data_IF_204806647906
#
_entry.id   IF_204806647906
#
_cell.length_a   1.000
_cell.length_b   1.000
_cell.length_c   1.000
_cell.angle_alpha   90.00
_cell.angle_beta   90.00
_cell.angle_gamma   90.00
#
_symmetry.space_group_name_H-M   'P 1'
#
loop_
_entity.id
_entity.type
_entity.pdbx_description
1 polymer ?
#
# COMPACT_ATOMS: atom_id res chain seq x y z
N UNK A 1 -9.88 -3.14 -25.48
CA UNK A 1 -8.56 -2.09 -25.95
C UNK A 1 -7.74 -3.38 -25.52
N UNK A 2 -6.59 -3.78 -25.96
CA UNK A 2 -5.29 -4.34 -25.51
C UNK A 2 -4.01 -3.63 -24.88
N UNK A 3 -4.51 -3.99 -23.08
CA UNK A 3 -3.95 -3.42 -22.00
C UNK A 3 -2.48 -4.23 -22.22
N UNK A 4 -2.62 -5.83 -22.81
CA UNK A 4 -1.36 -6.26 -22.28
C UNK A 4 -0.35 -5.50 -23.60
N UNK A 5 -0.92 -5.23 -24.54
CA UNK A 5 0.22 -4.02 -25.42
C UNK A 5 0.24 -2.84 -25.25
N UNK A 6 -0.53 -2.32 -24.47
CA UNK A 6 -0.40 -0.78 -23.72
C UNK A 6 1.10 -0.95 -22.56
N UNK A 7 0.26 -1.84 -21.81
CA UNK A 7 1.37 -2.11 -20.40
C UNK A 7 3.30 -2.04 -21.05
N UNK A 8 3.12 -3.13 -22.09
CA UNK A 8 4.32 -3.26 -22.59
C UNK A 8 4.93 -2.23 -23.50
N UNK A 9 4.44 -1.31 -23.81
CA UNK A 9 4.68 -0.17 -24.47
C UNK A 9 5.23 0.45 -23.66
N UNK A 10 4.58 0.99 -22.39
CA UNK A 10 5.37 1.57 -21.21
C UNK A 10 6.52 1.20 -20.53
N UNK A 11 6.22 -0.30 -20.48
CA UNK A 11 7.80 -0.59 -19.94
C UNK A 11 8.90 -0.38 -20.98
N UNK A 12 8.63 -0.88 -21.95
CA UNK A 12 9.69 -0.82 -23.03
C UNK A 12 10.14 1.18 -23.38
N UNK A 13 9.04 2.01 -23.21
CA UNK A 13 9.31 3.14 -23.46
C UNK A 13 10.79 3.33 -22.15
N UNK A 14 10.15 2.95 -20.96
CA UNK A 14 11.00 3.20 -19.44
C UNK A 14 11.87 2.39 -19.46
N UNK A 15 12.43 1.65 -20.21
CA UNK A 15 13.19 0.40 -19.68
C UNK A 15 12.86 -0.50 -18.16
N UNK A 16 11.48 -0.27 -17.80
CA UNK A 16 11.18 -0.32 -16.24
C UNK A 16 10.62 -1.80 -16.51
N UNK A 17 9.91 -2.11 -15.35
CA UNK A 17 9.39 -3.92 -15.00
C UNK A 17 7.87 -3.20 -14.31
N UNK A 18 7.11 -3.11 -14.59
CA UNK A 18 5.37 -3.03 -14.33
C UNK A 18 4.38 -3.76 -14.15
N UNK A 19 3.88 -4.11 -12.74
CA UNK A 19 2.84 -5.18 -12.65
C UNK A 19 1.75 -4.33 -12.26
N UNK A 20 0.64 -4.75 -12.84
CA UNK A 20 -1.07 -3.97 -12.94
C UNK A 20 -2.24 -4.79 -12.39
N UNK A 21 -3.08 -4.79 -11.36
CA UNK A 21 -4.33 -5.11 -11.30
C UNK A 21 -5.27 -4.24 -10.69
N UNK A 22 -5.81 -4.45 -11.78
CA UNK A 22 -7.50 -3.66 -11.18
C UNK A 22 -8.22 -3.97 -11.08
N UNK A 23 -9.50 -3.75 -10.84
CA UNK A 23 -11.08 -4.63 -10.76
C UNK A 23 -11.75 -3.52 -10.47
N UNK A 24 -12.87 -3.47 -11.29
CA UNK A 24 -13.92 -2.61 -10.82
C UNK A 24 -14.93 -3.48 -10.25
N UNK A 25 -15.57 -2.90 -8.82
CA UNK A 25 -16.73 -3.89 -8.20
C UNK A 25 -17.97 -3.51 -8.50
N UNK A 26 -18.01 -2.86 -9.62
CA UNK A 26 -19.28 -2.54 -10.09
C UNK A 26 -19.76 -3.77 -11.39
N UNK A 27 -18.82 -3.76 -12.23
CA UNK A 27 -18.62 -4.46 -13.90
C UNK A 27 -18.35 -5.55 -13.62
N UNK A 28 -17.22 -6.36 -12.43
CA UNK A 28 -16.03 -7.58 -12.27
C UNK A 28 -15.84 -7.19 -13.35
N UNK A 29 -15.32 -5.99 -14.12
CA UNK A 29 -14.15 -6.12 -15.05
C UNK A 29 -12.94 -6.06 -14.55
N UNK A 30 -11.80 -6.62 -15.06
CA UNK A 30 -10.47 -6.96 -14.31
C UNK A 30 -9.66 -6.14 -15.71
N UNK A 31 -8.65 -5.38 -15.35
CA UNK A 31 -7.33 -5.11 -15.97
C UNK A 31 -6.13 -6.04 -15.61
N UNK A 32 -5.48 -6.39 -15.80
CA UNK A 32 -4.85 -7.46 -15.44
C UNK A 32 -2.46 -7.45 -16.20
N UNK A 33 -2.06 -7.11 -15.34
CA UNK A 33 -0.52 -7.12 -16.41
C UNK A 33 0.62 -7.79 -15.35
N UNK A 34 1.34 -8.90 -15.32
CA UNK A 34 1.88 -9.44 -14.58
C UNK A 34 1.64 -9.49 -13.28
N UNK A 35 0.59 -9.68 -13.22
CA UNK A 35 -0.60 -9.41 -11.90
C UNK A 35 -0.20 -10.72 -10.77
N UNK A 36 0.58 -11.86 -11.29
CA UNK A 36 1.45 -13.04 -10.65
C UNK A 36 2.70 -13.07 -10.09
N UNK A 37 3.44 -12.03 -10.80
CA UNK A 37 4.68 -11.85 -10.95
C UNK A 37 5.12 -10.95 -9.30
N UNK A 38 6.25 -11.59 -8.79
CA UNK A 38 6.41 -10.63 -7.50
C UNK A 38 7.57 -9.19 -7.19
N UNK A 39 6.83 -8.73 -6.55
CA UNK A 39 7.29 -7.11 -6.72
C UNK A 39 7.77 -6.91 -5.08
N UNK A 40 8.65 -6.07 -4.74
CA UNK A 40 9.19 -5.83 -3.54
C UNK A 40 7.98 -4.53 -3.33
N UNK A 41 7.58 -4.66 -1.86
CA UNK A 41 6.36 -4.42 -1.29
C UNK A 41 6.74 -2.71 -1.31
N UNK A 42 8.13 -2.40 -0.66
CA UNK A 42 8.49 -1.48 0.28
C UNK A 42 7.32 -0.89 1.27
N UNK A 43 6.85 0.62 1.28
CA UNK A 43 5.74 0.71 2.25
C UNK A 43 4.51 0.77 2.11
N UNK A 44 3.98 0.05 0.83
CA UNK A 44 2.74 -0.32 1.31
C UNK A 44 1.89 -1.41 1.73
N UNK A 45 3.23 -2.31 2.55
CA UNK A 45 2.91 -3.18 3.54
C UNK A 45 2.17 -2.44 4.81
N UNK A 46 2.23 -1.09 4.77
CA UNK A 46 2.14 -0.39 5.84
C UNK A 46 0.76 -0.20 6.32
N UNK A 47 -0.86 -0.35 4.58
CA UNK A 47 -1.59 -0.35 4.58
C UNK A 47 -2.60 -1.67 5.59
N UNK A 48 -1.60 -2.85 4.97
CA UNK A 48 -2.01 -4.00 5.77
C UNK A 48 -1.56 -4.34 6.77
N UNK A 49 -0.92 -3.19 7.50
CA UNK A 49 -0.17 -3.89 9.09
C UNK A 49 -0.95 -3.14 9.63
N UNK A 50 -1.87 -1.80 9.28
CA UNK A 50 -3.01 -0.94 10.18
C UNK A 50 -4.00 -1.89 9.92
N UNK A 51 -4.31 -2.57 8.62
CA UNK A 51 -5.63 -3.06 8.83
C UNK A 51 -5.28 -4.38 9.84
N UNK A 52 -4.39 -5.21 9.89
CA UNK A 52 -4.29 -5.80 11.02
C UNK A 52 -4.53 -5.58 12.91
N UNK A 53 -4.05 -4.41 13.07
CA UNK A 53 -4.34 -3.68 14.20
C UNK A 53 -5.90 -3.37 14.46
N UNK A 54 -6.41 -3.24 13.14
CA UNK A 54 -7.61 -2.72 13.36
C UNK A 54 -8.46 -4.11 13.05
N UNK A 55 -8.57 -4.99 12.92
CA UNK A 55 -8.72 -6.65 12.86
C UNK A 55 -8.26 -7.01 14.52
N UNK A 56 -7.58 -6.72 15.24
CA UNK A 56 -7.34 -7.27 16.99
C UNK A 56 -8.14 -6.05 17.52
N UNK A 57 -8.10 -4.89 16.95
CA UNK A 57 -9.40 -4.17 17.72
C UNK A 57 -10.64 -4.75 17.78
N UNK A 58 -11.04 -5.21 16.54
CA UNK A 58 -12.57 -5.37 16.61
C UNK A 58 -12.54 -6.97 17.19
N UNK A 59 -11.70 -7.72 17.25
CA UNK A 59 -11.32 -8.77 17.82
C UNK A 59 -11.33 -8.65 19.66
N UNK A 60 -11.21 -7.47 20.53
CA UNK A 60 -10.79 -7.02 21.86
C UNK A 60 -9.38 -7.65 21.75
N UNK A 61 -8.75 -7.48 21.39
CA UNK A 61 -7.35 -7.80 21.40
C UNK A 61 -6.09 -6.88 21.39
N UNK A 62 -6.94 -5.81 20.79
CA UNK A 62 -5.62 -4.58 20.51
C UNK A 62 -7.25 -3.25 20.96
N UNK A 63 -6.34 -1.93 21.33
CA UNK A 63 -6.92 -0.50 21.84
C UNK A 63 -5.92 0.09 20.96
N UNK A 64 -7.32 1.16 20.21
CA UNK A 64 -6.36 2.24 19.11
C UNK A 64 -6.00 3.87 19.69
N UNK A 65 -6.18 3.75 21.26
CA UNK A 65 -6.09 4.50 22.50
C UNK A 65 -5.41 3.86 23.48
N UNK A 66 -4.59 3.46 23.16
CA UNK A 66 -3.23 2.31 23.71
C UNK A 66 -2.08 3.44 23.12
N UNK A 67 -1.10 4.01 24.32
CA UNK A 67 -0.04 4.53 24.04
C UNK A 67 0.86 3.91 23.89
N UNK A 68 1.75 3.81 22.97
CA UNK A 68 2.95 3.23 22.89
C UNK A 68 4.00 4.02 22.60
N UNK A 69 5.06 3.94 24.25
CA UNK A 69 6.22 4.56 24.25
C UNK A 69 7.25 4.00 23.38
N UNK A 70 7.97 4.69 22.79
CA UNK A 70 9.21 4.51 22.18
C UNK A 70 10.75 5.62 22.35
N UNK A 71 12.07 5.14 22.20
CA UNK A 71 13.15 6.36 22.28
C UNK A 71 13.65 6.87 21.39
N UNK A 72 14.64 7.35 21.54
CA UNK A 72 15.14 8.08 20.04
C UNK A 72 16.23 7.05 19.45
N UNK A 73 16.57 6.00 19.86
CA UNK A 73 17.29 4.98 19.08
C UNK A 73 16.35 4.10 18.38
N UNK A 74 15.17 4.21 18.18
CA UNK A 74 13.79 3.40 17.92
C UNK A 74 13.92 4.23 16.57
N UNK A 75 13.75 5.22 16.44
CA UNK A 75 14.26 6.26 15.23
C UNK A 75 14.65 5.46 14.09
N UNK A 76 14.24 5.33 13.08
CA UNK A 76 14.69 5.00 11.49
C UNK A 76 15.03 6.28 10.52
N UNK A 77 15.47 6.13 9.93
CA UNK A 77 14.93 7.35 8.04
C UNK A 77 14.02 7.57 7.76
N UNK A 78 13.20 8.70 8.32
CA UNK A 78 12.12 9.14 7.21
C UNK A 78 10.67 8.77 8.07
N UNK A 79 10.72 9.53 9.51
CA UNK A 79 9.92 9.22 10.54
C UNK A 79 9.25 10.58 11.35
N UNK A 80 8.38 11.26 9.90
CA UNK A 80 8.16 13.13 9.90
C UNK A 80 7.53 12.98 11.03
N UNK A 81 6.73 12.35 11.55
CA UNK A 81 5.33 12.40 12.85
C UNK A 81 6.14 11.73 14.11
N UNK A 82 6.82 10.88 14.16
CA UNK A 82 7.07 9.94 15.42
C UNK A 82 8.28 10.52 15.52
N UNK A 83 9.25 11.44 15.34
CA UNK A 83 10.42 12.31 14.97
C UNK A 83 10.22 13.23 16.67
N UNK A 84 8.70 13.70 16.52
CA UNK A 84 8.19 14.65 17.46
C UNK A 84 7.65 14.16 18.93
N UNK A 85 7.50 12.94 18.82
CA UNK A 85 6.99 12.10 20.17
C UNK A 85 7.91 11.47 20.85
N UNK A 86 8.85 11.51 20.45
CA UNK A 86 9.97 10.40 21.83
C UNK A 86 10.15 10.74 22.81
N UNK A 87 9.78 9.67 23.61
CA UNK A 87 9.59 9.55 25.01
C UNK A 87 8.37 10.03 25.58
N UNK A 88 7.44 10.82 24.87
CA UNK A 88 6.33 10.97 25.30
C UNK A 88 5.14 9.95 24.80
N UNK A 89 5.55 9.35 23.84
CA UNK A 89 4.82 7.93 22.98
C UNK A 89 3.60 8.85 21.74
N UNK A 90 2.73 7.80 21.27
CA UNK A 90 1.73 8.11 20.48
C UNK A 90 0.66 7.19 20.61
N UNK A 91 -0.63 7.67 20.63
CA UNK A 91 -1.89 6.07 20.24
C UNK A 91 -1.49 5.58 19.39
N UNK A 92 -1.89 4.09 19.50
CA UNK A 92 -1.70 3.12 18.12
C UNK A 92 -2.36 3.85 17.37
N UNK A 93 -3.58 4.44 17.60
CA UNK A 93 -4.59 5.30 16.29
C UNK A 93 -3.85 6.34 15.44
N UNK A 94 -2.85 6.87 16.12
CA UNK A 94 -1.88 7.92 15.65
C UNK A 94 -0.81 7.54 15.26
N UNK A 95 -0.38 6.28 15.53
CA UNK A 95 1.12 5.48 14.72
C UNK A 95 0.15 5.12 13.51
N UNK A 96 -0.51 4.33 13.46
CA UNK A 96 -1.25 3.75 12.12
C UNK A 96 -1.57 4.72 11.20
N UNK A 97 -2.47 6.34 11.43
CA UNK A 97 -2.99 7.07 10.94
C UNK A 97 -1.13 7.41 10.29
N UNK A 98 0.00 8.01 10.87
CA UNK A 98 1.28 8.13 10.52
C UNK A 98 1.87 7.46 9.59
N UNK A 99 1.30 5.59 9.90
CA UNK A 99 2.31 5.25 8.95
C UNK A 99 1.45 5.00 7.68
N UNK A 100 0.41 5.10 7.62
CA UNK A 100 -0.22 5.19 6.12
C UNK A 100 -0.47 6.75 5.40
N UNK A 101 -0.80 7.89 6.35
CA UNK A 101 -0.88 9.13 5.59
C UNK A 101 0.62 9.82 5.24
N UNK A 102 1.57 9.62 6.01
CA UNK A 102 2.94 10.01 6.34
C UNK A 102 3.68 9.39 5.52
N UNK A 103 3.33 7.63 5.23
CA UNK A 103 4.31 7.00 5.14
C UNK A 103 5.43 6.94 6.36
N UNK A 104 5.57 7.11 7.69
CA UNK A 104 6.36 7.14 8.45
C UNK A 104 7.01 5.69 9.15
N UNK A 105 8.34 5.55 8.59
CA UNK A 105 8.93 4.12 8.42
C UNK A 105 9.11 3.75 10.48
N UNK A 106 9.09 4.48 11.76
CA UNK A 106 9.40 4.07 12.51
C UNK A 106 7.73 3.86 12.95
N UNK A 107 6.94 4.59 12.66
CA UNK A 107 5.25 4.12 12.95
C UNK A 107 4.99 2.62 12.18
N UNK A 108 5.77 2.61 10.89
CA UNK A 108 6.00 1.11 10.01
C UNK A 108 5.96 -0.08 11.73
N UNK A 109 7.26 0.77 12.04
CA UNK A 109 8.03 -0.84 12.76
C UNK A 109 7.17 -0.83 13.91
N UNK A 110 6.54 0.31 14.99
CA UNK A 110 5.90 0.08 15.68
C UNK A 110 4.79 -0.58 15.86
N UNK A 111 4.11 -0.30 15.05
CA UNK A 111 2.99 -1.00 14.53
C UNK A 111 3.37 -2.52 14.50
N UNK A 112 4.42 -2.90 13.63
CA UNK A 112 4.96 -4.51 13.46
C UNK A 112 5.36 -5.06 14.57
N UNK A 113 5.89 -4.33 15.52
CA UNK A 113 5.91 -4.85 17.32
C UNK A 113 4.71 -5.05 17.35
N UNK A 114 3.78 -4.57 17.70
CA UNK A 114 1.93 -4.56 18.34
C UNK A 114 1.74 -6.12 17.91
N UNK A 115 2.26 -6.15 16.26
CA UNK A 115 1.61 -7.69 15.79
C UNK A 115 2.53 -8.66 15.98
N UNK A 116 3.94 -8.83 16.80
CA UNK A 116 4.37 -9.50 16.97
C UNK A 116 5.75 -9.56 15.46
N UNK A 117 6.13 -8.71 15.25
CA UNK A 117 6.88 -8.83 13.92
C UNK A 117 5.99 -9.07 12.57
N UNK A 118 7.28 -8.69 11.67
CA UNK A 118 7.08 -9.36 10.40
C UNK A 118 6.15 -10.53 10.01
N UNK A 119 6.58 -11.59 10.74
CA UNK A 119 6.02 -12.97 10.78
C UNK A 119 4.74 -12.72 11.28
N UNK A 120 4.12 -12.24 12.51
CA UNK A 120 2.79 -11.56 12.35
C UNK A 120 1.96 -11.07 11.87
N UNK A 121 2.70 -10.24 10.70
CA UNK A 121 2.17 -9.62 9.45
C UNK A 121 1.63 -10.62 8.39
N UNK A 122 3.05 -11.46 8.19
CA UNK A 122 2.63 -12.63 7.32
C UNK A 122 1.63 -13.57 7.71
N UNK A 123 1.26 -13.58 8.89
CA UNK A 123 0.19 -14.33 9.46
C UNK A 123 -0.76 -13.90 9.25
N UNK A 124 -1.10 -13.00 9.30
CA UNK A 124 -2.03 -12.26 9.28
C UNK A 124 -2.82 -11.81 7.82
N UNK A 125 -1.95 -11.73 6.48
CA UNK A 125 -2.20 -12.20 4.98
C UNK A 125 -2.81 -13.24 4.67
N UNK A 126 -2.41 -14.87 5.88
CA UNK A 126 -2.43 -15.88 5.85
C UNK A 126 -4.04 -15.95 5.77
N UNK A 127 -4.40 -15.25 7.11
CA UNK A 127 -5.68 -15.25 7.41
C UNK A 127 -6.90 -14.94 6.70
N UNK A 128 -6.73 -14.07 5.89
CA UNK A 128 -7.40 -13.25 4.67
C UNK A 128 -7.15 -13.88 3.49
N UNK A 129 -6.39 -15.41 3.14
CA UNK A 129 -6.30 -16.45 2.05
C UNK A 129 -5.28 -15.81 1.36
N UNK A 130 -4.29 -14.62 1.75
CA UNK A 130 -2.87 -14.59 0.58
C UNK A 130 -1.75 -15.54 1.11
N UNK A 131 -1.51 -16.83 -0.04
CA UNK A 131 -0.73 -17.09 0.21
C UNK A 131 0.89 -17.08 -0.26
N UNK A 132 0.36 -15.46 -0.86
CA UNK A 132 1.79 -14.73 -1.68
C UNK A 132 2.52 -13.76 -0.47
N UNK A 133 1.63 -12.89 0.04
CA UNK A 133 2.96 -12.22 1.11
C UNK A 133 3.59 -12.51 1.71
N UNK A 134 4.82 -11.83 1.54
CA UNK A 134 5.86 -12.09 2.79
C UNK A 134 6.90 -11.08 2.99
N UNK A 135 6.89 -10.84 4.66
CA UNK A 135 7.42 -9.91 4.93
C UNK A 135 8.58 -10.45 5.92
N UNK A 136 9.90 -9.99 5.96
CA UNK A 136 10.66 -10.70 6.22
C UNK A 136 11.62 -9.75 7.19
N UNK A 137 11.43 -8.31 6.72
CA UNK A 137 12.76 -7.71 7.39
C UNK A 137 11.49 -6.38 8.00
N UNK A 138 11.95 -4.94 8.96
CA UNK A 138 11.87 -4.17 9.21
C UNK A 138 12.05 -3.21 8.14
N UNK A 139 11.54 -1.81 9.06
CA UNK A 139 11.84 -0.54 7.93
C UNK A 139 13.17 -0.21 8.51
N UNK A 140 14.25 0.23 7.95
CA UNK A 140 14.26 0.43 6.39
C UNK A 140 14.53 -0.49 5.27
N UNK A 141 15.09 -1.72 6.16
CA UNK A 141 16.16 -2.68 5.16
C UNK A 141 14.81 -3.23 4.27
N UNK A 142 13.81 -3.54 4.69
CA UNK A 142 12.43 -4.06 3.69
C UNK A 142 12.93 -3.22 2.07
N UNK A 143 13.68 -2.19 2.63
CA UNK A 143 13.33 -1.58 1.05
C UNK A 143 14.47 -1.74 0.11
N UNK A 144 15.30 -2.50 0.36
CA UNK A 144 16.89 -2.76 -0.34
C UNK A 144 16.40 -3.62 -1.72
N UNK A 145 15.14 -4.31 -2.11
CA UNK A 145 14.24 -4.56 -3.05
C UNK A 145 15.20 -5.24 -3.99
N UNK A 146 16.12 -5.86 -4.04
CA UNK A 146 17.14 -6.61 -4.69
C UNK A 146 16.61 -7.28 -5.61
N UNK A 147 16.50 -7.34 -7.07
CA UNK A 147 16.30 -8.46 -8.22
C UNK A 147 16.61 -9.59 -8.33
N UNK A 148 15.20 -10.61 -7.61
CA UNK A 148 15.21 -12.34 -7.54
C UNK A 148 15.65 -12.41 -6.44
N UNK A 149 15.24 -11.42 -5.28
CA UNK A 149 15.33 -11.65 -3.76
C UNK A 149 13.37 -11.48 -3.47
N UNK A 150 13.25 -12.83 -3.09
CA UNK A 150 11.10 -13.18 -2.37
C UNK A 150 11.20 -12.18 -1.52
N UNK A 151 11.93 -12.15 -0.48
CA UNK A 151 11.78 -11.41 0.75
C UNK A 151 10.94 -9.74 0.50
N UNK A 152 10.21 -9.67 1.61
CA UNK A 152 9.51 -8.37 1.64
C UNK A 152 8.48 -7.91 0.01
N UNK A 153 8.26 -9.26 -0.39
CA UNK A 153 7.30 -8.99 -1.66
C UNK A 153 5.80 -9.32 -1.65
N UNK A 154 5.29 -9.31 -2.78
CA UNK A 154 3.67 -9.26 -3.02
C UNK A 154 3.54 -9.37 -4.04
N UNK A 155 2.51 -9.80 -4.64
CA UNK A 155 1.56 -9.75 -6.22
C UNK A 155 1.10 -8.84 -6.32
N UNK A 156 0.71 -8.02 -7.23
CA UNK A 156 -0.16 -7.23 -7.57
C UNK A 156 -1.49 -7.78 -7.54
N UNK A 157 -2.21 -8.82 -8.00
CA UNK A 157 -3.37 -9.59 -7.64
C UNK A 157 -3.69 -10.37 -6.27
N UNK A 158 -2.71 -10.10 -5.49
CA UNK A 158 -2.66 -10.48 -4.24
C UNK A 158 -3.13 -9.10 -3.27
N UNK A 159 -1.99 -8.38 -3.05
CA UNK A 159 -2.75 -7.42 -2.34
C UNK A 159 -3.87 -6.28 -3.12
N UNK A 160 -4.53 -6.74 -4.10
CA UNK A 160 -5.52 -6.38 -4.69
C UNK A 160 -7.13 -7.07 -3.76
N UNK A 161 -6.55 -8.48 -3.85
CA UNK A 161 -7.73 -9.03 -2.85
C UNK A 161 -7.42 -8.49 -1.38
N UNK A 162 -6.61 -8.52 -0.91
CA UNK A 162 -6.21 -8.12 0.35
C UNK A 162 -7.15 -6.67 0.67
N UNK A 163 -6.90 -5.45 -0.22
CA UNK A 163 -7.70 -4.37 -0.63
C UNK A 163 -9.01 -4.44 -0.05
N UNK A 164 -9.66 -5.33 -1.43
CA UNK A 164 -11.39 -5.71 -1.13
C UNK A 164 -11.42 -6.65 -0.24
N UNK A 165 -10.72 -7.25 0.53
CA UNK A 165 -11.42 -7.75 1.83
C UNK A 165 -11.03 -6.97 3.05
N UNK A 166 -10.54 -6.39 3.21
CA UNK A 166 -10.34 -5.29 3.99
C UNK A 166 -11.08 -3.46 4.04
N UNK A 167 -11.12 -3.65 3.36
CA UNK A 167 -11.67 -1.89 3.19
C UNK A 167 -12.91 -1.95 2.33
N UNK A 168 -13.07 -2.93 1.72
CA UNK A 168 -14.42 -3.04 0.79
C UNK A 168 -15.29 -4.21 1.55
N UNK A 169 -14.56 -5.55 2.17
CA UNK A 169 -15.29 -7.05 2.29
C UNK A 169 -15.58 -6.81 4.03
N UNK A 170 -15.76 -7.88 4.40
CA UNK A 170 -15.75 -8.33 6.05
C UNK A 170 -14.86 -8.90 6.73
N UNK A 171 -13.34 -8.25 6.35
CA UNK A 171 -12.46 -8.96 7.06
C UNK A 171 -12.36 -7.79 8.64
N UNK A 172 -12.94 -7.26 8.13
CA UNK A 172 -12.99 -5.65 9.55
C UNK A 172 -14.61 -5.58 9.29
N UNK A 173 -14.79 -5.02 10.88
CA UNK A 173 -16.16 -4.13 11.31
C UNK A 173 -16.26 -2.81 10.27
N UNK A 174 -17.63 -2.26 10.34
CA UNK A 174 -17.80 -1.58 9.25
C UNK A 174 -16.93 -0.18 10.09
N UNK A 175 -16.72 0.22 10.97
CA UNK A 175 -16.10 1.13 11.87
C UNK A 175 -14.64 0.77 11.45
N UNK A 176 -13.87 -0.24 11.58
CA UNK A 176 -12.66 -0.74 11.35
C UNK A 176 -12.45 -0.48 9.87
N UNK A 177 -13.57 -0.71 8.86
CA UNK A 177 -12.88 -0.28 7.22
C UNK A 177 -13.30 1.33 7.12
N UNK A 178 -14.67 2.21 7.80
CA UNK A 178 -14.65 3.40 7.80
C UNK A 178 -12.95 4.02 8.24
N UNK A 179 -12.70 3.29 9.21
CA UNK A 179 -11.19 4.03 9.51
C UNK A 179 -10.03 4.16 8.76
N UNK A 180 -9.98 2.39 8.45
CA UNK A 180 -8.77 2.52 7.67
C UNK A 180 -9.23 3.49 6.03
N UNK A 181 -10.10 3.30 5.51
CA UNK A 181 -10.26 3.82 4.64
C UNK A 181 -10.26 5.56 4.87
N UNK A 182 -10.81 6.17 6.01
CA UNK A 182 -10.29 7.33 6.35
C UNK A 182 -8.60 7.76 6.04
N UNK A 183 -8.23 6.83 6.75
CA UNK A 183 -6.54 6.83 6.68
C UNK A 183 -5.64 7.20 5.32
N UNK A 184 -6.15 6.33 4.65
CA UNK A 184 -5.87 6.08 3.41
C UNK A 184 -6.58 7.53 2.41
N UNK A 185 -7.73 8.02 2.37
CA UNK A 185 -7.94 9.18 1.72
C UNK A 185 -7.16 10.41 2.06
N UNK A 186 -6.96 10.19 3.23
CA UNK A 186 -6.15 11.13 4.29
C UNK A 186 -4.20 10.85 3.72
N UNK A 187 -4.29 10.16 2.75
CA UNK A 187 -2.64 10.11 1.86
C UNK A 187 -2.18 11.22 1.32
N UNK A 188 -1.06 11.86 2.22
CA UNK A 188 0.00 12.99 1.63
C UNK A 188 1.18 12.43 0.52
N UNK A 189 1.33 10.93 0.12
CA UNK A 189 2.53 10.63 -0.56
C UNK A 189 2.28 10.13 -1.75
N UNK A 190 0.64 10.29 -2.18
CA UNK A 190 -0.06 9.87 -3.52
C UNK A 190 -0.26 10.68 -4.41
N UNK A 191 0.10 12.09 -4.43
CA UNK A 191 -0.87 12.69 -5.18
C UNK A 191 -0.26 13.03 -6.28
N UNK A 192 1.16 13.09 -7.01
CA UNK A 192 1.73 12.79 -7.90
C UNK A 192 1.43 11.51 -8.55
N UNK A 193 1.06 10.50 -8.17
CA UNK A 193 1.01 8.95 -8.68
C UNK A 193 -0.56 8.78 -9.34
N UNK A 194 -1.26 7.64 -9.45
CA UNK A 194 -1.93 7.08 -9.18
C UNK A 194 -3.35 8.15 -9.08
N UNK A 195 -3.67 9.02 -8.11
CA UNK A 195 -4.39 10.38 -8.13
C UNK A 195 -4.24 11.20 -9.32
N UNK A 196 -3.08 11.54 -9.81
CA UNK A 196 -2.87 12.87 -10.95
C UNK A 196 -3.42 11.66 -12.25
N UNK A 197 -3.37 10.65 -12.45
CA UNK A 197 -3.81 10.15 -13.13
C UNK A 197 -5.29 9.74 -13.52
N UNK A 198 -6.12 9.96 -12.21
CA UNK A 198 -7.90 9.75 -12.31
C UNK A 198 -8.36 11.09 -12.40
N UNK A 199 -9.43 11.04 -13.04
CA UNK A 199 -10.41 12.36 -12.86
C UNK A 199 -10.71 12.89 -11.19
N UNK A 200 -10.64 14.78 -11.39
CA UNK A 200 -10.77 15.03 -10.17
C UNK A 200 -11.57 15.13 -9.12
N UNK A 201 -13.06 14.72 -9.59
CA UNK A 201 -13.94 13.91 -8.92
C UNK A 201 -14.45 12.90 -8.15
N UNK A 202 -12.88 12.54 -8.63
CA UNK A 202 -12.93 10.73 -8.30
C UNK A 202 -12.15 10.79 -6.77
N UNK A 203 -12.64 10.26 -5.64
CA UNK A 203 -12.26 10.59 -4.18
C UNK A 203 -11.28 8.93 -4.55
N UNK A 204 -10.19 9.05 -3.63
CA UNK A 204 -9.05 8.63 -3.89
C UNK A 204 -8.28 8.11 -1.87
N UNK A 205 -8.39 6.76 -2.38
CA UNK A 205 -7.34 6.56 -0.67
C UNK A 205 -6.64 5.59 -1.04
N UNK A 206 -5.14 5.77 -1.31
CA UNK A 206 -4.07 5.43 -1.70
C UNK A 206 -3.13 5.16 -0.61
N UNK A 207 -1.98 4.36 -0.61
CA UNK A 207 -0.47 3.76 -0.39
C UNK A 207 0.23 3.65 -1.07
N UNK A 208 1.22 4.43 -0.95
CA UNK A 208 2.64 4.34 -1.68
C UNK A 208 3.43 3.38 -1.30
N UNK A 209 4.78 2.85 -2.07
CA UNK A 209 5.76 2.35 -2.03
C UNK A 209 6.74 3.25 -2.37
N UNK A 210 8.31 3.17 -1.71
CA UNK A 210 9.31 3.76 -3.18
C UNK A 210 10.70 3.06 -2.18
N UNK A 211 11.58 3.00 -2.91
CA UNK A 211 12.92 2.75 -2.63
C UNK A 211 14.10 3.30 -3.48
N UNK A 212 15.10 3.60 -3.11
CA UNK A 212 16.53 3.84 -3.75
C UNK A 212 16.56 2.91 -4.73
N UNK A 213 16.61 1.79 -4.63
CA UNK A 213 16.94 0.65 -5.62
C UNK A 213 15.68 0.79 -6.91
N UNK A 214 15.14 1.68 -7.00
CA UNK A 214 14.20 2.01 -8.07
C UNK A 214 12.57 1.68 -8.05
N UNK A 215 11.94 1.17 -7.15
CA UNK A 215 10.65 0.65 -6.66
C UNK A 215 9.94 1.80 -6.72
N UNK A 216 8.73 1.61 -7.37
CA UNK A 216 7.48 3.00 -6.75
C UNK A 216 6.47 2.24 -7.23
N UNK A 217 5.62 1.94 -5.94
CA UNK A 217 4.52 1.42 -6.16
C UNK A 217 3.52 2.47 -5.33
N UNK A 218 2.16 2.10 -6.09
CA UNK A 218 0.51 2.61 -4.98
C UNK A 218 -0.20 1.72 -5.43
N UNK A 219 -1.27 1.34 -4.60
CA UNK A 219 -2.09 0.62 -3.92
C UNK A 219 -3.49 1.41 -3.89
N UNK A 220 -4.66 1.47 -4.48
CA UNK A 220 -5.74 2.37 -4.45
C UNK A 220 -6.96 1.64 -3.85
N UNK A 221 -7.74 2.57 -3.27
CA UNK A 221 -9.47 2.08 -3.12
C UNK A 221 -9.82 3.33 -3.75
N UNK A 222 -10.90 3.53 -4.84
CA UNK A 222 -11.22 4.44 -6.01
C UNK A 222 -12.68 4.60 -5.73
N UNK A 223 -13.44 5.51 -5.53
CA UNK A 223 -14.98 5.89 -5.37
C UNK A 223 -14.57 6.97 -6.54
N UNK A 224 -15.40 6.16 -7.58
CA UNK A 224 -16.30 7.61 -9.13
C UNK A 224 -17.05 7.66 -8.43
N UNK A 225 -17.75 8.39 -8.61
CA UNK A 225 -19.32 9.14 -8.62
C UNK A 225 -20.42 8.33 -9.06
N UNK A 226 -21.23 8.24 -8.52
CA UNK A 226 -22.26 7.33 -8.49
C UNK A 226 -22.14 5.48 -9.55
N UNK A 227 -20.86 5.11 -8.95
CA UNK A 227 -20.21 3.80 -8.96
C UNK A 227 -20.39 3.03 -8.41
N UNK A 228 -20.23 2.19 -8.03
CA UNK A 228 -19.39 1.09 -7.11
C UNK A 228 -17.79 1.20 -7.01
N UNK A 229 -16.66 1.05 -6.09
CA UNK A 229 -15.51 1.71 -5.87
C UNK A 229 -14.48 0.47 -7.10
N UNK A 230 -13.65 1.31 -7.55
CA UNK A 230 -12.85 0.35 -8.24
C UNK A 230 -11.23 0.27 -7.22
N UNK A 231 -10.72 -0.86 -7.58
CA UNK A 231 -9.33 -1.30 -6.96
C UNK A 231 -8.07 -1.45 -7.88
N UNK A 232 -7.29 -0.55 -7.45
CA UNK A 232 -6.10 -0.69 -8.47
C UNK A 232 -4.74 -0.66 -7.25
N UNK A 233 -4.13 -1.67 -7.81
CA UNK A 233 -2.33 -2.19 -7.49
C UNK A 233 -1.84 -1.99 -8.78
N UNK A 234 -0.34 -0.91 -8.29
CA UNK A 234 0.28 -0.63 -9.51
C UNK A 234 1.73 -0.31 -9.03
N UNK A 235 2.69 -1.36 -9.29
CA UNK A 235 3.82 -1.64 -8.98
C UNK A 235 4.93 -1.61 -9.99
N UNK A 236 6.19 -0.63 -10.07
CA UNK A 236 7.18 -0.37 -10.84
C UNK A 236 8.46 -0.88 -10.30
N UNK A 237 9.60 -1.30 -11.19
CA UNK A 237 10.66 -1.24 -10.63
C UNK A 237 11.19 -0.49 -11.96
N UNK A 238 11.90 0.53 -11.69
CA UNK A 238 12.56 1.50 -13.03
C UNK A 238 13.94 1.82 -12.13
N UNK A 239 14.55 1.17 -11.70
CA UNK A 239 16.29 1.42 -11.52
C UNK A 239 16.71 2.63 -12.25
N UNK A 240 16.90 3.50 -13.08
CA UNK A 240 17.45 4.50 -14.04
C UNK A 240 16.34 5.30 -13.92
N UNK A 241 15.25 4.90 -13.46
CA UNK A 241 14.28 6.33 -14.23
C UNK A 241 14.92 6.99 -12.60
N UNK A 242 13.99 8.88 -12.80
CA UNK A 242 14.16 9.66 -12.00
C UNK A 242 12.59 9.84 -11.13
N UNK A 243 12.78 10.27 -10.24
CA UNK A 243 11.11 10.27 -9.29
C UNK A 243 10.51 10.51 -9.78
N UNK A 244 10.19 11.44 -10.64
CA UNK A 244 9.15 12.23 -11.80
C UNK A 244 8.86 11.11 -12.67
N UNK A 245 9.70 10.99 -13.73
CA UNK A 245 9.58 9.78 -14.46
C UNK A 245 8.40 8.38 -14.01
N UNK A 246 8.89 8.16 -12.70
CA UNK A 246 8.27 7.09 -11.98
C UNK A 246 6.76 7.82 -11.77
N UNK A 247 6.75 8.61 -10.87
CA UNK A 247 5.09 8.95 -10.83
C UNK A 247 4.34 9.45 -12.27
N UNK A 248 4.81 10.23 -13.56
CA UNK A 248 4.40 9.48 -14.70
C UNK A 248 4.04 8.33 -15.39
N UNK A 249 4.06 7.33 -15.13
CA UNK A 249 4.23 6.15 -15.40
C UNK A 249 2.95 6.14 -14.84
N UNK A 250 2.62 6.05 -13.66
CA UNK A 250 1.32 5.76 -12.08
C UNK A 250 0.47 6.42 -13.25
N UNK A 251 0.59 7.64 -13.65
CA UNK A 251 -0.12 9.17 -14.18
C UNK A 251 -0.89 8.20 -15.03
N UNK A 252 0.25 7.72 -16.39
CA UNK A 252 -0.03 7.11 -17.50
C UNK A 252 -1.09 6.19 -17.23
N UNK A 253 -0.86 4.73 -16.62
CA UNK A 253 -1.57 3.41 -16.11
C UNK A 253 -2.63 4.37 -15.44
N UNK A 254 -3.26 5.17 -14.58
CA UNK A 254 -4.39 5.30 -13.59
C UNK A 254 -5.33 6.02 -14.71
N UNK A 255 -4.55 7.09 -15.54
CA UNK A 255 -5.54 7.44 -16.68
C UNK A 255 -6.03 6.68 -17.63
N UNK A 256 -5.36 5.23 -18.24
CA UNK A 256 -5.07 4.22 -19.00
C UNK A 256 -6.56 3.22 -18.38
N UNK A 257 -6.32 3.23 -17.09
CA UNK A 257 -7.59 2.17 -16.24
C UNK A 257 -8.94 3.11 -16.12
N UNK A 258 -8.38 4.16 -15.73
CA UNK A 258 -9.69 5.22 -15.73
C UNK A 258 -11.26 5.38 -16.97
N UNK A 259 -10.04 5.54 -18.00
CA UNK A 259 -11.05 5.33 -19.55
C UNK A 259 -11.48 3.92 -20.44
N UNK A 260 -11.29 3.43 -19.66
CA UNK A 260 -11.80 1.65 -19.92
C UNK A 260 -12.00 0.87 -18.93
N UNK A 261 -12.49 1.41 -17.96
CA UNK A 261 -12.91 0.18 -16.92
C UNK A 261 -13.78 0.88 -16.19
#
# INVERSE_FOLDING_TARGET
>A
MDFAGAFKAIEAEAGARLGVSAHDTGSDNRIEYRQHERFAMCSTFKFLAAAAVLARVDHEQERLDRIVTYKKSDLVPYSPVTEKHVGEGMSLEAICEAAITMSDNTAGNLILDSLGGPKGLTKYARSLGDATFRLDRRETELNEAKPGDDRDTITPSAILKDLQKTALGDALSKSSRDQLTAWMLASKTGDKRLRAGLPKDWSVGDKTGTSDSGMANDIAVIWPPNRKPILLAVYLYDPNGTPDSRNDIHKKVARLIAENI
#
